data_IF_955346275481
#
_entry.id   IF_955346275481
#
_cell.length_a   1.000
_cell.length_b   1.000
_cell.length_c   1.000
_cell.angle_alpha   90.00
_cell.angle_beta   90.00
_cell.angle_gamma   90.00
#
_symmetry.space_group_name_H-M   'P 1'
#
loop_
_entity.id
_entity.type
_entity.pdbx_description
1 polymer ?
#
# COMPACT_ATOMS: atom_id res chain seq x y z
N UNK A 1 -31.21 2.21 -4.30
CA UNK A 1 -31.63 0.85 -4.52
C UNK A 1 -33.21 0.84 -4.69
N UNK A 2 -33.67 -0.65 -5.25
CA UNK A 2 -35.01 -0.40 -6.02
C UNK A 2 -35.82 -1.13 -4.06
N UNK A 3 -36.98 -0.58 -3.87
CA UNK A 3 -37.72 -1.10 -3.05
C UNK A 3 -38.00 -2.64 -3.24
N UNK A 4 -38.95 -3.21 -2.47
CA UNK A 4 -39.57 -4.77 -2.62
C UNK A 4 -40.28 -5.04 -3.89
N UNK A 5 -41.29 -3.50 -4.17
CA UNK A 5 -42.27 -3.71 -5.35
C UNK A 5 -41.36 -3.77 -6.42
N UNK A 6 -40.71 -2.91 -7.05
CA UNK A 6 -39.55 -2.73 -7.75
C UNK A 6 -38.67 -3.70 -7.91
N UNK A 7 -38.27 -4.13 -7.09
CA UNK A 7 -37.52 -5.29 -6.76
C UNK A 7 -38.08 -6.57 -7.66
N UNK A 8 -39.53 -7.11 -7.07
CA UNK A 8 -40.10 -8.27 -7.48
C UNK A 8 -40.62 -7.82 -8.81
N UNK A 9 -41.42 -6.57 -9.38
CA UNK A 9 -41.28 -6.37 -10.50
C UNK A 9 -40.62 -6.42 -12.06
N UNK A 10 -39.04 -5.77 -11.39
CA UNK A 10 -37.96 -6.32 -12.50
C UNK A 10 -37.63 -8.20 -12.72
N UNK A 11 -37.79 -8.81 -10.86
CA UNK A 11 -37.78 -9.87 -11.67
C UNK A 11 -39.21 -10.53 -12.17
N UNK A 12 -39.88 -10.19 -12.05
CA UNK A 12 -41.34 -10.66 -12.99
C UNK A 12 -40.67 -10.54 -14.51
N UNK A 13 -40.89 -9.49 -14.97
CA UNK A 13 -40.24 -8.84 -16.11
C UNK A 13 -39.18 -9.57 -16.79
N UNK A 14 -37.84 -9.84 -16.13
CA UNK A 14 -36.67 -10.49 -16.29
C UNK A 14 -37.52 -12.21 -16.81
N UNK A 15 -38.31 -12.56 -15.70
CA UNK A 15 -38.83 -14.27 -16.05
C UNK A 15 -39.73 -13.93 -17.51
N UNK A 16 -40.29 -13.30 -17.43
CA UNK A 16 -41.53 -13.00 -18.63
C UNK A 16 -40.78 -12.95 -20.13
N UNK A 17 -39.47 -11.64 -20.00
CA UNK A 17 -38.87 -11.86 -21.09
C UNK A 17 -37.99 -13.23 -21.46
N UNK A 18 -37.62 -13.83 -20.31
CA UNK A 18 -36.98 -15.12 -20.60
C UNK A 18 -38.12 -16.22 -21.44
N UNK A 19 -39.32 -16.44 -20.78
CA UNK A 19 -40.29 -17.00 -21.16
C UNK A 19 -40.70 -16.75 -22.66
N UNK A 20 -40.22 -15.62 -23.31
CA UNK A 20 -40.99 -15.04 -24.37
C UNK A 20 -39.57 -15.21 -25.28
N UNK A 21 -38.67 -15.72 -24.98
CA UNK A 21 -36.94 -15.99 -25.63
C UNK A 21 -37.54 -17.90 -25.82
N UNK A 22 -37.30 -18.12 -25.00
CA UNK A 22 -37.51 -19.96 -24.72
C UNK A 22 -38.87 -20.62 -23.96
N UNK A 23 -39.58 -20.41 -25.17
CA UNK A 23 -41.19 -20.57 -24.22
C UNK A 23 -41.30 -21.79 -24.07
N UNK A 24 -41.03 -22.97 -24.55
CA UNK A 24 -41.16 -24.74 -24.53
C UNK A 24 -40.29 -24.95 -23.11
N UNK A 25 -39.74 -23.91 -22.73
CA UNK A 25 -38.75 -24.05 -21.03
C UNK A 25 -40.00 -24.32 -20.24
N UNK A 26 -39.55 -25.99 -19.20
CA UNK A 26 -40.41 -25.72 -18.36
C UNK A 26 -39.77 -26.30 -17.26
N UNK A 27 -37.79 -25.97 -16.90
CA UNK A 27 -37.24 -25.93 -15.90
C UNK A 27 -37.01 -24.83 -15.15
N UNK A 28 -37.55 -23.58 -15.89
CA UNK A 28 -37.38 -22.19 -15.14
C UNK A 28 -38.91 -21.85 -15.08
N UNK A 29 -39.01 -21.55 -13.85
CA UNK A 29 -39.83 -21.43 -13.22
C UNK A 29 -40.04 -19.78 -11.93
N UNK A 30 -41.51 -19.24 -12.22
CA UNK A 30 -41.14 -17.63 -11.74
C UNK A 30 -40.65 -17.87 -9.98
N UNK A 31 -39.77 -16.98 -9.94
CA UNK A 31 -39.32 -16.97 -8.42
C UNK A 31 -40.61 -17.02 -7.61
N UNK A 32 -40.57 -17.64 -6.22
CA UNK A 32 -41.77 -17.97 -5.62
C UNK A 32 -41.72 -16.18 -4.89
N UNK A 33 -40.81 -15.80 -4.53
CA UNK A 33 -41.09 -14.36 -3.77
C UNK A 33 -41.37 -13.25 -4.60
N UNK A 34 -41.85 -13.08 -5.81
CA UNK A 34 -42.22 -12.32 -6.57
C UNK A 34 -44.13 -12.19 -6.60
N UNK A 35 -44.35 -13.21 -6.44
CA UNK A 35 -45.73 -13.29 -5.77
C UNK A 35 -45.88 -13.12 -4.74
N UNK A 36 -45.77 -13.07 -3.54
CA UNK A 36 -45.45 -13.34 -2.11
C UNK A 36 -45.05 -11.20 -1.36
N UNK A 37 -46.44 -11.27 -0.74
CA UNK A 37 -46.63 -10.44 0.20
C UNK A 37 -45.94 -10.52 1.45
N UNK A 38 -44.72 -9.93 1.57
CA UNK A 38 -44.07 -10.59 3.30
C UNK A 38 -44.35 -8.99 4.08
N UNK A 39 -44.26 -7.89 3.28
CA UNK A 39 -43.87 -6.80 4.48
C UNK A 39 -43.08 -6.28 4.67
N UNK A 40 -42.06 -6.98 4.23
CA UNK A 40 -40.81 -6.48 4.30
C UNK A 40 -40.34 -5.57 3.15
N UNK A 41 -39.64 -4.83 3.44
CA UNK A 41 -39.02 -3.42 2.13
C UNK A 41 -38.12 -3.05 3.37
N UNK A 42 -36.26 -3.49 3.37
CA UNK A 42 -35.44 -3.22 3.50
C UNK A 42 -34.50 -2.48 2.64
N UNK A 43 -34.61 -0.66 3.52
CA UNK A 43 -33.18 -0.12 2.73
C UNK A 43 -31.88 -0.62 3.15
N UNK A 44 -31.35 -1.43 2.31
CA UNK A 44 -30.05 -1.72 2.99
C UNK A 44 -29.05 -0.78 2.96
N UNK A 45 -29.05 0.13 2.20
CA UNK A 45 -27.97 1.60 2.08
C UNK A 45 -28.64 1.73 3.23
N UNK A 46 -29.56 2.81 3.79
CA UNK A 46 -29.74 3.76 4.72
C UNK A 46 -29.63 3.20 6.13
N UNK A 47 -29.24 1.35 6.12
CA UNK A 47 -29.27 0.61 7.09
C UNK A 47 -27.36 0.57 7.44
N UNK A 48 -26.85 0.43 6.60
CA UNK A 48 -25.48 0.18 6.70
C UNK A 48 -24.59 1.39 6.43
N UNK A 49 -25.28 2.83 6.31
CA UNK A 49 -24.64 3.93 5.43
C UNK A 49 -25.11 4.81 6.90
N UNK A 50 -24.15 5.72 7.33
CA UNK A 50 -23.96 7.09 7.89
C UNK A 50 -23.73 8.15 7.60
N UNK A 51 -23.96 9.17 8.44
CA UNK A 51 -23.25 10.54 8.17
C UNK A 51 -21.59 10.32 8.74
N UNK A 52 -20.57 10.78 7.59
CA UNK A 52 -19.03 11.12 8.12
C UNK A 52 -18.63 11.84 8.77
N UNK A 53 -18.10 11.90 9.84
CA UNK A 53 -17.21 12.86 10.90
C UNK A 53 -16.25 12.47 10.84
N UNK A 54 -15.15 13.95 10.37
CA UNK A 54 -13.99 14.00 10.10
C UNK A 54 -13.48 14.87 11.49
N UNK A 55 -12.36 15.24 12.15
CA UNK A 55 -12.09 15.91 13.26
C UNK A 55 -10.61 16.09 13.54
N UNK A 56 -9.94 17.23 13.14
CA UNK A 56 -8.86 17.12 13.51
C UNK A 56 -8.37 18.29 14.48
N UNK A 57 -7.40 17.92 15.86
CA UNK A 57 -7.03 18.45 16.30
C UNK A 57 -5.74 18.74 16.00
N UNK A 58 -4.83 20.02 15.84
CA UNK A 58 -3.49 20.35 15.69
C UNK A 58 -2.62 21.25 16.66
N UNK A 59 -1.91 21.30 17.34
CA UNK A 59 -1.28 21.93 18.38
C UNK A 59 0.39 22.14 17.77
N UNK A 60 1.09 23.43 17.87
CA UNK A 60 2.02 23.09 17.69
C UNK A 60 2.79 24.64 18.68
N UNK A 61 4.03 24.37 18.91
CA UNK A 61 5.07 25.43 19.97
C UNK A 61 6.42 25.73 18.84
N UNK A 62 6.52 26.80 18.90
CA UNK A 62 7.98 27.11 18.36
C UNK A 62 8.98 27.89 19.01
N UNK A 63 10.14 28.01 18.82
CA UNK A 63 10.63 28.81 19.81
C UNK A 63 12.27 28.63 19.11
N UNK A 64 13.18 29.66 20.04
CA UNK A 64 14.57 29.43 19.51
C UNK A 64 15.77 30.77 19.61
N UNK A 65 16.64 30.55 19.02
CA UNK A 65 17.31 32.08 18.35
C UNK A 65 18.02 31.91 17.32
N UNK A 66 19.21 32.64 16.70
CA UNK A 66 19.42 32.49 15.60
C UNK A 66 19.86 31.18 15.34
N UNK A 67 20.62 30.71 16.09
CA UNK A 67 22.10 29.66 16.72
C UNK A 67 21.05 28.16 17.03
N UNK A 68 19.82 28.32 17.59
CA UNK A 68 18.81 26.81 17.71
C UNK A 68 17.52 26.94 17.62
N UNK A 69 16.88 26.46 17.24
CA UNK A 69 15.35 26.80 16.92
C UNK A 69 14.90 25.02 17.32
N UNK A 70 13.62 25.48 17.48
CA UNK A 70 12.78 24.46 18.44
C UNK A 70 11.15 24.12 17.40
N UNK A 71 10.49 22.98 16.95
CA UNK A 71 8.93 23.04 16.68
C UNK A 71 8.84 21.81 17.22
N UNK A 72 7.96 21.84 17.80
CA UNK A 72 7.07 20.64 18.70
C UNK A 72 5.70 20.70 18.23
N UNK A 73 4.86 19.67 16.92
CA UNK A 73 3.84 19.65 16.86
C UNK A 73 3.29 18.42 17.44
N UNK A 74 1.61 18.31 17.74
CA UNK A 74 0.80 16.83 18.00
C UNK A 74 -0.02 17.40 17.11
N UNK A 75 -0.52 15.82 16.20
CA UNK A 75 -2.02 16.51 15.46
C UNK A 75 -2.17 15.15 16.02
N UNK A 76 -3.83 15.41 16.31
CA UNK A 76 -4.84 14.25 16.64
C UNK A 76 -6.28 14.43 15.43
N UNK A 77 -6.30 13.59 14.70
CA UNK A 77 -7.34 13.15 13.79
C UNK A 77 -8.25 12.05 14.09
N UNK A 78 -9.69 12.02 13.96
CA UNK A 78 -10.28 10.93 14.44
C UNK A 78 -11.74 11.26 13.60
N UNK A 79 -11.43 9.95 12.73
CA UNK A 79 -12.56 9.81 11.35
C UNK A 79 -13.62 8.65 11.52
N UNK A 80 -14.75 9.13 11.50
CA UNK A 80 -15.87 8.03 11.31
C UNK A 80 -16.55 8.17 9.78
N UNK A 81 -16.10 7.02 8.88
CA UNK A 81 -16.28 7.17 7.30
C UNK A 81 -17.95 6.94 7.32
N UNK A 82 -18.17 7.02 6.25
CA UNK A 82 -19.69 6.48 5.87
C UNK A 82 -19.91 5.46 5.96
N UNK A 83 -19.56 3.84 5.67
CA UNK A 83 -19.77 2.82 5.72
C UNK A 83 -19.77 2.71 7.52
N UNK A 84 -21.11 1.90 7.90
CA UNK A 84 -20.92 1.44 9.21
C UNK A 84 -19.63 0.52 9.67
N UNK A 85 -19.29 0.55 10.68
CA UNK A 85 -17.74 -0.35 10.96
C UNK A 85 -16.69 0.84 10.59
N UNK A 86 -16.42 1.65 9.40
CA UNK A 86 -15.51 2.49 8.94
C UNK A 86 -14.75 3.63 9.93
N UNK A 87 -14.06 2.79 10.97
CA UNK A 87 -13.04 4.39 11.79
C UNK A 87 -11.68 4.34 11.34
N UNK A 88 -11.46 5.46 11.59
CA UNK A 88 -9.78 5.69 12.18
C UNK A 88 -9.69 6.43 12.73
N UNK A 89 -8.36 6.56 13.55
CA UNK A 89 -7.82 7.52 14.38
C UNK A 89 -6.38 7.60 14.38
N UNK A 90 -5.54 8.55 14.45
CA UNK A 90 -4.35 8.87 14.17
C UNK A 90 -4.13 9.76 14.88
N UNK A 91 -2.96 9.44 15.81
CA UNK A 91 -2.42 10.71 16.84
C UNK A 91 -0.28 10.57 16.29
N UNK A 92 -0.30 12.02 16.01
CA UNK A 92 1.24 12.17 15.20
C UNK A 92 1.82 13.13 16.40
N UNK A 93 3.08 13.60 17.08
CA UNK A 93 3.93 13.79 17.75
C UNK A 93 5.28 13.96 16.75
N UNK A 94 6.31 15.09 16.52
CA UNK A 94 6.78 15.33 15.52
C UNK A 94 7.78 16.71 16.65
N UNK A 95 8.95 16.45 16.57
CA UNK A 95 10.02 17.53 17.38
C UNK A 95 10.89 17.86 16.16
N UNK A 96 10.78 18.79 15.37
CA UNK A 96 12.07 19.62 14.72
C UNK A 96 13.22 20.16 15.53
N UNK A 97 14.31 20.02 15.47
CA UNK A 97 15.33 20.75 16.07
C UNK A 97 16.57 21.01 14.96
N UNK A 98 17.04 22.50 14.86
CA UNK A 98 18.29 23.28 14.50
C UNK A 98 19.20 24.20 15.11
N UNK A 99 19.97 23.29 15.31
CA UNK A 99 21.21 23.91 15.67
C UNK A 99 22.52 24.62 15.13
N UNK A 100 22.99 25.63 14.98
CA UNK A 100 24.05 26.70 13.99
C UNK A 100 25.39 26.81 15.40
N UNK A 101 26.11 26.15 14.87
CA UNK A 101 27.33 26.51 15.89
C UNK A 101 28.70 26.87 14.87
N UNK A 102 29.55 27.61 14.64
CA UNK A 102 30.57 27.80 13.90
C UNK A 102 30.31 27.42 12.39
N UNK A 103 31.51 26.33 11.88
CA UNK A 103 31.02 25.38 10.73
C UNK A 103 29.91 24.51 10.93
N UNK A 104 29.31 23.85 12.21
CA UNK A 104 28.04 23.12 12.11
C UNK A 104 27.31 23.70 12.63
N UNK A 105 26.52 23.00 11.30
CA UNK A 105 24.71 22.75 10.89
C UNK A 105 23.74 21.39 11.78
N UNK A 106 23.45 21.23 12.45
CA UNK A 106 22.71 20.49 12.96
C UNK A 106 21.35 20.17 12.95
N UNK A 107 21.12 19.49 12.22
CA UNK A 107 19.42 19.21 11.81
C UNK A 107 18.27 17.78 12.55
N UNK A 108 17.66 17.92 12.71
CA UNK A 108 16.82 16.82 13.89
C UNK A 108 15.51 16.85 13.21
N UNK A 109 15.01 15.81 13.22
CA UNK A 109 13.40 15.82 13.02
C UNK A 109 13.03 14.24 13.31
N UNK A 110 12.07 13.83 14.21
CA UNK A 110 12.14 13.20 14.81
C UNK A 110 10.23 13.04 14.89
N UNK A 111 9.95 11.57 14.56
CA UNK A 111 8.06 11.83 14.57
C UNK A 111 7.89 10.02 14.77
N UNK A 112 6.93 10.28 15.50
CA UNK A 112 5.84 9.31 16.22
C UNK A 112 4.71 8.92 15.85
N UNK A 113 4.00 8.55 14.94
CA UNK A 113 2.08 7.84 14.61
C UNK A 113 1.60 6.92 14.79
N UNK A 114 0.82 6.93 16.09
CA UNK A 114 -0.13 5.75 16.06
C UNK A 114 -1.64 5.79 14.87
N UNK A 115 -1.90 4.88 14.43
CA UNK A 115 -3.26 4.87 14.20
C UNK A 115 -3.58 3.64 14.30
N UNK A 116 -5.17 3.47 14.23
CA UNK A 116 -6.29 2.45 14.67
C UNK A 116 -7.06 2.62 13.59
N UNK A 117 -7.16 1.59 12.84
CA UNK A 117 -8.26 1.89 12.10
C UNK A 117 -8.85 0.46 11.91
N UNK A 118 -10.23 0.60 11.47
CA UNK A 118 -11.28 -0.24 11.68
C UNK A 118 -11.85 -0.30 10.31
N UNK A 119 -11.75 -1.65 9.46
CA UNK A 119 -12.41 -1.08 8.17
C UNK A 119 -14.09 -1.92 8.45
N UNK A 120 -14.95 -1.84 7.47
CA UNK A 120 -16.38 -2.51 7.66
C UNK A 120 -15.93 -4.56 7.64
N UNK A 121 -17.14 -4.75 8.25
CA UNK A 121 -16.36 -6.11 8.40
C UNK A 121 -17.37 -6.91 7.31
N UNK A 122 -18.29 -6.55 6.76
CA UNK A 122 -18.91 -6.96 4.95
C UNK A 122 -18.38 -6.35 4.30
N UNK A 123 -18.46 -7.33 3.18
CA UNK A 123 -18.51 -6.74 1.89
C UNK A 123 -19.62 -5.42 1.49
N UNK A 124 -18.95 -4.75 0.83
CA UNK A 124 -19.43 -3.28 0.43
C UNK A 124 -20.65 -3.79 -1.15
N UNK A 125 -20.32 -4.91 -2.06
CA UNK A 125 -20.64 -5.18 -3.20
C UNK A 125 -22.14 -6.11 -2.69
N UNK A 126 -21.73 -7.21 -0.88
CA UNK A 126 -22.67 -7.75 -1.08
C UNK A 126 -24.28 -6.68 -0.41
N UNK A 127 -23.76 -5.55 0.13
CA UNK A 127 -24.40 -4.61 0.72
C UNK A 127 -25.41 -4.31 -0.57
N UNK A 128 -24.72 -3.88 -1.69
CA UNK A 128 -25.49 -3.40 -2.88
C UNK A 128 -26.54 -4.98 -3.84
N UNK A 129 -26.13 -6.11 -3.26
CA UNK A 129 -26.62 -6.89 -4.02
C UNK A 129 -28.14 -7.31 -3.18
N UNK A 130 -28.01 -6.95 -1.91
CA UNK A 130 -28.85 -8.05 -0.62
C UNK A 130 -30.58 -7.13 -1.19
N UNK A 131 -31.49 -8.74 -1.52
CA UNK A 131 -32.95 -8.15 -1.75
C UNK A 131 -33.48 -7.25 -0.68
N UNK A 132 -33.96 -6.15 -0.93
CA UNK A 132 -34.96 -5.79 0.09
C UNK A 132 -36.04 -6.35 0.50
N UNK A 133 -36.04 -7.85 0.26
CA UNK A 133 -36.81 -8.65 1.19
C UNK A 133 -36.38 -9.92 2.15
N UNK A 134 -35.34 -9.17 2.39
CA UNK A 134 -34.14 -9.93 3.69
C UNK A 134 -34.45 -8.56 4.88
N UNK A 135 -35.27 -9.02 6.00
CA UNK A 135 -35.24 -8.30 7.20
C UNK A 135 -33.77 -8.07 7.90
N UNK A 136 -33.55 -7.10 8.72
CA UNK A 136 -32.39 -6.98 9.28
C UNK A 136 -32.27 -7.53 10.53
N UNK A 137 -33.68 -7.40 11.27
CA UNK A 137 -33.62 -8.05 12.46
C UNK A 137 -34.98 -9.36 12.47
N UNK A 138 -34.64 -10.17 13.44
CA UNK A 138 -35.82 -11.16 13.69
C UNK A 138 -35.65 -11.78 15.13
N UNK A 139 -36.44 -11.41 16.18
CA UNK A 139 -36.38 -11.54 17.55
C UNK A 139 -36.68 -13.17 17.41
N UNK A 140 -37.46 -14.05 16.53
CA UNK A 140 -37.64 -14.92 16.83
C UNK A 140 -36.60 -16.48 16.48
N UNK A 141 -35.63 -15.69 15.52
CA UNK A 141 -34.28 -16.56 15.53
C UNK A 141 -33.59 -15.99 16.34
N UNK A 142 -32.49 -17.35 16.76
CA UNK A 142 -31.46 -17.79 17.38
C UNK A 142 -29.93 -16.59 18.13
N UNK A 143 -29.98 -16.15 16.72
CA UNK A 143 -29.22 -15.00 16.77
C UNK A 143 -29.66 -13.48 16.54
N UNK A 144 -30.84 -13.46 16.53
CA UNK A 144 -31.89 -12.05 16.44
C UNK A 144 -31.65 -11.33 14.83
N UNK A 145 -31.07 -11.77 14.09
CA UNK A 145 -30.76 -11.05 12.41
C UNK A 145 -31.99 -11.94 11.83
N UNK A 146 -32.36 -11.25 10.46
CA UNK A 146 -33.24 -11.73 9.56
C UNK A 146 -32.31 -12.60 8.47
N UNK A 147 -33.44 -13.45 7.96
CA UNK A 147 -33.31 -14.13 7.20
C UNK A 147 -34.48 -14.05 5.91
N UNK A 148 -34.43 -14.30 4.45
CA UNK A 148 -35.53 -14.25 3.67
C UNK A 148 -35.86 -15.75 3.79
N UNK A 149 -37.25 -16.15 4.03
CA UNK A 149 -38.28 -17.12 3.67
C UNK A 149 -37.90 -17.80 2.31
N UNK A 150 -37.24 -17.22 1.56
CA UNK A 150 -37.17 -17.45 -0.16
C UNK A 150 -35.78 -17.72 -0.37
N UNK A 151 -35.53 -19.34 -0.36
CA UNK A 151 -34.35 -20.45 -1.15
C UNK A 151 -34.01 -19.65 -2.80
N UNK A 152 -34.93 -19.01 -3.45
CA UNK A 152 -34.55 -18.76 -4.85
C UNK A 152 -34.21 -16.78 -4.76
N UNK A 153 -33.92 -16.72 -3.73
CA UNK A 153 -33.15 -14.85 -3.81
C UNK A 153 -31.73 -15.09 -4.59
N UNK A 154 -31.48 -14.21 -5.18
CA UNK A 154 -30.03 -14.09 -5.55
C UNK A 154 -29.01 -14.06 -4.90
N UNK A 155 -29.07 -13.25 -3.64
CA UNK A 155 -28.78 -12.71 -2.36
C UNK A 155 -29.65 -12.56 -1.27
N UNK A 156 -29.75 -13.47 -0.23
CA UNK A 156 -30.06 -13.24 0.58
C UNK A 156 -29.23 -13.25 2.73
N UNK A 157 -27.85 -12.80 2.15
CA UNK A 157 -26.83 -12.64 3.26
C UNK A 157 -27.20 -11.63 3.80
N UNK A 158 -26.99 -11.30 4.84
CA UNK A 158 -27.45 -9.99 6.13
C UNK A 158 -25.72 -9.66 6.99
N UNK A 159 -25.77 -8.71 5.81
CA UNK A 159 -24.50 -8.31 6.31
C UNK A 159 -24.29 -7.05 7.50
N UNK A 160 -25.46 -6.92 8.28
CA UNK A 160 -25.25 -6.50 9.39
C UNK A 160 -25.24 -7.38 10.53
N UNK A 161 -25.30 -8.92 10.48
CA UNK A 161 -24.66 -9.59 11.38
C UNK A 161 -23.28 -9.75 10.61
N UNK A 162 -22.97 -9.64 9.65
CA UNK A 162 -21.27 -9.97 9.58
C UNK A 162 -20.67 -9.03 10.58
N UNK A 163 -21.24 -7.51 10.13
CA UNK A 163 -20.76 -6.15 11.08
C UNK A 163 -20.94 -6.46 12.82
N UNK A 164 -21.95 -6.99 12.81
CA UNK A 164 -22.27 -7.22 14.30
C UNK A 164 -21.58 -8.11 14.99
N UNK A 165 -21.25 -9.62 14.12
CA UNK A 165 -19.88 -10.87 14.65
C UNK A 165 -18.58 -10.93 14.65
N UNK A 166 -18.13 -9.78 13.37
CA UNK A 166 -16.79 -9.97 12.81
C UNK A 166 -16.08 -8.59 13.91
N UNK A 167 -15.16 -8.86 13.77
CA UNK A 167 -14.26 -7.80 14.52
C UNK A 167 -12.68 -8.03 14.27
N UNK A 168 -12.13 -7.11 13.44
CA UNK A 168 -11.06 -6.65 13.07
C UNK A 168 -10.29 -5.42 14.04
N UNK A 169 -9.03 -5.86 14.08
CA UNK A 169 -8.30 -3.69 14.38
C UNK A 169 -7.06 -4.17 13.52
N UNK A 170 -6.61 -3.20 13.53
CA UNK A 170 -5.28 -2.75 12.63
C UNK A 170 -4.85 -1.58 13.39
N UNK A 171 -3.76 -1.88 13.88
CA UNK A 171 -3.12 -0.68 15.07
C UNK A 171 -1.55 -0.89 14.12
N UNK A 172 -1.10 0.54 13.98
CA UNK A 172 0.26 0.96 13.50
C UNK A 172 0.68 1.80 14.45
N UNK A 173 2.13 1.38 14.61
CA UNK A 173 3.28 2.19 15.07
C UNK A 173 4.07 2.63 14.08
N UNK A 174 4.29 3.95 13.82
CA UNK A 174 5.61 4.58 13.15
C UNK A 174 6.36 5.63 13.20
N UNK A 175 7.77 5.27 13.37
CA UNK A 175 8.77 5.87 13.75
C UNK A 175 9.44 6.48 13.29
N UNK A 176 9.75 7.85 12.67
CA UNK A 176 10.44 8.39 11.56
C UNK A 176 11.76 9.08 12.68
N UNK A 177 12.93 8.97 12.01
CA UNK A 177 14.14 9.89 12.65
C UNK A 177 14.67 10.09 11.74
N UNK A 178 15.48 11.11 11.30
CA UNK A 178 16.72 12.30 10.58
C UNK A 178 17.14 12.85 11.07
N UNK A 179 18.45 12.54 11.05
CA UNK A 179 19.56 13.46 11.63
C UNK A 179 20.64 13.67 10.41
N UNK A 180 20.58 15.42 10.65
CA UNK A 180 22.02 15.37 9.74
C UNK A 180 23.02 16.63 10.50
N UNK A 181 24.00 16.11 9.44
CA UNK A 181 25.32 17.06 10.36
C UNK A 181 26.01 17.88 8.79
N UNK A 182 25.65 19.13 8.86
CA UNK A 182 26.47 19.94 7.61
C UNK A 182 27.45 20.69 8.36
N UNK A 183 28.71 20.42 7.47
CA UNK A 183 30.56 21.04 7.99
C UNK A 183 30.28 22.15 7.06
N UNK A 184 30.08 23.85 7.44
CA UNK A 184 30.50 24.36 6.07
C UNK A 184 31.79 25.04 6.35
N UNK A 185 33.11 24.15 5.33
CA UNK A 185 34.59 24.71 5.59
C UNK A 185 34.28 26.36 5.01
N UNK A 186 33.88 26.84 4.06
CA UNK A 186 33.43 27.60 3.26
C UNK A 186 32.23 27.83 2.74
N UNK A 187 32.32 29.31 2.45
CA UNK A 187 30.83 29.75 1.68
C UNK A 187 30.25 29.15 0.80
N UNK A 188 31.79 28.26 0.15
CA UNK A 188 31.30 27.70 -0.84
C UNK A 188 31.62 26.54 -0.90
N UNK A 189 31.74 25.41 0.16
CA UNK A 189 32.35 24.29 0.28
C UNK A 189 31.74 23.42 1.63
N UNK A 190 30.89 22.71 1.30
CA UNK A 190 30.18 21.89 2.29
C UNK A 190 29.77 20.53 2.33
N UNK A 191 30.34 19.81 3.83
CA UNK A 191 29.96 18.25 3.54
C UNK A 191 28.91 18.22 4.41
N UNK A 192 27.73 17.49 3.76
CA UNK A 192 26.71 16.74 4.85
C UNK A 192 26.43 15.13 4.66
N UNK A 193 26.18 14.88 5.75
CA UNK A 193 26.20 13.40 6.18
C UNK A 193 24.28 13.44 6.89
N UNK A 194 23.97 12.70 6.41
CA UNK A 194 22.55 12.35 7.50
C UNK A 194 22.16 10.74 7.43
N UNK A 195 21.88 10.77 8.47
CA UNK A 195 21.16 9.09 9.12
C UNK A 195 19.51 9.29 8.77
N UNK A 196 18.89 8.62 8.34
CA UNK A 196 16.95 8.46 8.79
C UNK A 196 16.94 6.95 8.73
N UNK A 197 16.31 7.04 9.75
CA UNK A 197 15.24 5.78 10.16
C UNK A 197 13.99 5.90 10.05
N UNK A 198 13.16 4.96 9.18
CA UNK A 198 11.65 4.60 9.42
C UNK A 198 11.73 3.35 9.39
N UNK A 199 10.54 3.34 10.82
CA UNK A 199 10.24 1.92 11.22
C UNK A 199 8.92 1.86 11.49
N UNK A 200 8.32 0.74 11.26
CA UNK A 200 6.40 0.32 11.15
C UNK A 200 6.54 -0.77 12.21
N UNK A 201 5.55 -0.62 12.90
CA UNK A 201 5.25 -2.22 14.07
C UNK A 201 3.48 -2.27 13.58
N UNK A 202 2.89 -3.41 13.34
CA UNK A 202 2.03 -3.57 13.00
C UNK A 202 1.27 -4.68 13.60
N UNK A 203 0.13 -4.16 13.87
CA UNK A 203 -0.79 -5.30 15.04
C UNK A 203 -2.38 -5.45 14.42
N UNK A 204 -2.03 -6.54 13.45
CA UNK A 204 -3.51 -6.70 12.89
C UNK A 204 -4.50 -8.18 13.87
N UNK A 205 -5.65 -7.92 14.57
CA UNK A 205 -6.09 -8.88 14.84
C UNK A 205 -7.84 -9.30 14.05
N UNK A 206 -8.39 -10.14 14.18
CA UNK A 206 -9.33 -10.58 13.57
C UNK A 206 -9.99 -11.71 14.29
N UNK A 207 -11.50 -11.53 14.80
CA UNK A 207 -12.08 -12.52 15.77
C UNK A 207 -13.34 -12.63 15.10
N UNK A 208 -13.93 -14.09 14.93
CA UNK A 208 -15.33 -13.94 14.82
C UNK A 208 -15.62 -15.32 15.71
N UNK A 209 -16.94 -15.32 16.69
CA UNK A 209 -17.41 -16.61 17.28
C UNK A 209 -18.27 -17.21 16.37
N UNK A 210 -18.65 -18.34 16.76
CA UNK A 210 -19.40 -19.21 16.06
C UNK A 210 -20.67 -18.69 15.84
N UNK A 211 -21.74 -18.51 14.92
CA UNK A 211 -22.64 -17.68 14.32
C UNK A 211 -23.35 -18.37 13.05
N UNK A 212 -24.69 -18.48 12.97
CA UNK A 212 -25.67 -18.83 11.99
C UNK A 212 -26.69 -17.77 11.60
N UNK A 213 -26.60 -16.31 11.33
CA UNK A 213 -26.87 -15.73 10.51
C UNK A 213 -28.10 -15.95 9.07
N UNK A 214 -27.30 -16.94 8.51
CA UNK A 214 -28.01 -17.51 7.00
C UNK A 214 -27.62 -17.93 6.65
N UNK A 215 -27.59 -19.10 5.97
CA UNK A 215 -26.78 -20.13 5.20
C UNK A 215 -25.53 -19.47 4.12
N UNK A 216 -25.49 -18.51 4.14
CA UNK A 216 -24.03 -18.10 3.60
C UNK A 216 -23.25 -17.35 4.69
N UNK A 217 -23.91 -16.30 5.52
CA UNK A 217 -23.68 -15.59 6.54
C UNK A 217 -23.50 -16.63 7.85
N UNK A 218 -22.19 -17.78 7.90
CA UNK A 218 -22.38 -18.36 8.87
C UNK A 218 -20.92 -18.84 9.18
N UNK A 219 -20.91 -18.88 10.51
CA UNK A 219 -19.35 -19.67 11.02
C UNK A 219 -19.61 -21.17 11.93
N UNK A 220 -19.13 -21.83 11.60
CA UNK A 220 -19.54 -23.22 11.97
C UNK A 220 -18.75 -23.15 13.56
N UNK A 221 -17.84 -22.57 13.41
CA UNK A 221 -16.96 -22.54 14.37
C UNK A 221 -15.88 -21.36 15.11
N UNK A 222 -15.56 -20.91 16.11
CA UNK A 222 -15.09 -19.58 15.90
C UNK A 222 -13.79 -19.13 14.98
N UNK A 223 -13.51 -18.37 15.32
CA UNK A 223 -11.54 -17.95 14.71
C UNK A 223 -11.35 -17.14 15.34
N UNK A 224 -10.29 -17.08 15.56
CA UNK A 224 -9.03 -15.87 16.16
C UNK A 224 -8.05 -15.82 15.77
N UNK A 225 -7.43 -14.35 14.64
CA UNK A 225 -5.97 -14.89 14.31
C UNK A 225 -5.46 -13.61 14.79
N UNK A 226 -3.77 -13.44 15.17
CA UNK A 226 -3.12 -12.38 15.09
C UNK A 226 -2.13 -12.00 14.26
N UNK A 227 -1.97 -10.84 13.58
CA UNK A 227 -0.77 -10.73 12.55
C UNK A 227 0.24 -9.56 13.44
N UNK A 228 1.15 -9.93 13.28
CA UNK A 228 2.53 -9.05 13.54
C UNK A 228 2.99 -8.92 12.43
N UNK A 229 3.53 -7.71 12.23
CA UNK A 229 4.65 -7.12 10.68
C UNK A 229 5.18 -6.21 11.51
N UNK A 230 6.42 -6.19 10.89
CA UNK A 230 7.72 -5.14 11.40
C UNK A 230 8.22 -4.94 10.19
N UNK A 231 8.57 -3.41 9.79
CA UNK A 231 9.14 -2.85 8.40
C UNK A 231 9.96 -1.92 9.01
N UNK A 232 11.24 -1.73 8.71
CA UNK A 232 12.36 -0.79 8.73
C UNK A 232 12.97 -0.67 7.83
N UNK A 233 13.89 0.87 7.40
CA UNK A 233 14.66 1.33 7.04
C UNK A 233 15.10 2.32 7.16
N UNK A 234 16.54 2.12 6.83
CA UNK A 234 17.84 2.79 7.35
C UNK A 234 18.46 3.50 5.86
N UNK A 235 19.19 5.02 6.10
CA UNK A 235 19.06 5.61 4.90
C UNK A 235 20.16 6.30 5.03
N UNK A 236 21.66 6.11 5.15
CA UNK A 236 22.73 6.71 5.32
C UNK A 236 23.09 7.53 3.82
N UNK A 237 23.61 9.07 3.97
CA UNK A 237 23.63 9.58 2.87
C UNK A 237 25.17 10.66 3.53
N UNK A 238 25.78 10.89 2.19
CA UNK A 238 26.94 12.23 2.45
C UNK A 238 27.06 12.50 0.87
N UNK A 239 27.23 13.59 0.94
CA UNK A 239 27.42 14.60 0.02
C UNK A 239 28.07 15.67 0.10
N UNK A 240 29.25 16.44 -0.69
CA UNK A 240 29.78 17.13 -0.08
C UNK A 240 29.36 17.90 -1.74
N UNK A 241 29.40 19.27 -1.28
CA UNK A 241 28.59 20.36 -2.34
C UNK A 241 29.35 21.34 -2.34
N UNK A 242 29.91 22.05 -3.61
CA UNK A 242 30.84 23.23 -4.06
C UNK A 242 29.69 23.89 -4.78
N UNK A 243 29.68 25.21 -4.57
CA UNK A 243 29.03 26.30 -5.04
C UNK A 243 29.72 27.56 -4.87
N UNK A 244 30.25 28.09 -6.06
CA UNK A 244 30.85 29.16 -6.41
C UNK A 244 31.04 30.25 -7.78
N UNK A 245 30.38 31.39 -7.67
CA UNK A 245 30.88 32.25 -8.66
C UNK A 245 32.63 32.66 -9.04
N UNK A 246 32.84 32.67 -10.47
CA UNK A 246 34.01 33.13 -10.89
C UNK A 246 33.81 34.63 -11.79
N UNK A 247 33.98 35.33 -11.64
CA UNK A 247 33.22 36.79 -12.73
C UNK A 247 32.08 35.92 -13.31
N UNK A 248 32.41 35.53 -14.64
CA UNK A 248 31.23 35.14 -15.28
C UNK A 248 30.65 33.72 -15.63
N UNK A 249 32.01 33.06 -14.98
CA UNK A 249 31.45 31.29 -14.09
C UNK A 249 30.88 31.16 -12.97
N UNK A 250 29.64 30.52 -12.59
CA UNK A 250 28.64 30.03 -11.80
C UNK A 250 28.75 28.32 -11.71
N UNK A 251 29.64 28.06 -11.17
CA UNK A 251 29.46 26.25 -10.87
C UNK A 251 29.50 25.52 -9.93
N UNK A 252 28.11 25.02 -9.53
CA UNK A 252 27.65 24.41 -8.27
C UNK A 252 27.23 22.52 -8.99
N UNK A 253 28.65 22.09 -7.91
CA UNK A 253 29.04 20.40 -8.40
C UNK A 253 28.80 20.19 -7.00
N UNK A 254 28.18 18.75 -6.86
CA UNK A 254 28.04 17.68 -6.13
C UNK A 254 28.69 16.25 -5.99
N UNK A 255 29.01 15.60 -5.30
CA UNK A 255 29.29 14.11 -5.24
C UNK A 255 28.97 13.37 -3.96
N UNK A 256 28.01 12.39 -4.10
CA UNK A 256 27.78 12.00 -2.83
C UNK A 256 27.18 10.30 -2.72
N UNK A 257 27.12 9.34 -1.73
CA UNK A 257 27.03 8.13 -1.85
C UNK A 257 25.71 8.10 -0.67
N UNK A 258 24.38 7.18 -1.18
CA UNK A 258 23.50 6.83 -0.31
C UNK A 258 23.55 5.27 -0.50
N UNK A 259 23.31 4.66 1.02
CA UNK A 259 23.36 3.68 1.54
C UNK A 259 21.90 2.82 1.81
N UNK A 260 21.16 2.32 1.55
CA UNK A 260 19.47 1.89 2.36
C UNK A 260 19.77 0.69 2.50
N UNK A 261 18.92 0.10 3.64
CA UNK A 261 18.81 -0.95 3.96
C UNK A 261 17.49 -0.87 4.74
N UNK A 262 16.90 -1.78 4.10
CA UNK A 262 15.17 -2.27 4.41
C UNK A 262 15.32 -3.89 4.99
N UNK A 263 14.25 -4.03 6.01
CA UNK A 263 13.92 -5.42 6.48
C UNK A 263 12.66 -5.27 7.05
N UNK A 264 11.86 -6.06 6.39
CA UNK A 264 10.91 -6.64 6.83
C UNK A 264 10.68 -8.60 7.22
N UNK A 265 9.73 -8.33 8.03
CA UNK A 265 9.05 -9.84 8.84
C UNK A 265 7.49 -9.60 9.59
N UNK A 266 6.80 -10.36 8.48
CA UNK A 266 5.82 -10.50 9.11
C UNK A 266 5.18 -12.09 9.65
N UNK A 267 4.37 -12.34 11.08
CA UNK A 267 3.48 -13.67 11.56
C UNK A 267 2.47 -13.35 11.92
N UNK A 268 1.66 -14.69 11.20
CA UNK A 268 0.05 -14.47 11.16
C UNK A 268 0.07 -15.70 12.18
N UNK A 269 -0.96 -15.91 13.21
CA UNK A 269 -1.01 -16.62 13.79
C UNK A 269 -3.12 -16.49 13.73
N UNK A 270 -3.66 -18.51 13.79
CA UNK A 270 -4.70 -17.82 13.49
C UNK A 270 -4.95 -19.41 14.44
N UNK A 271 -6.50 -19.56 14.71
CA UNK A 271 -6.61 -20.84 15.40
C UNK A 271 -8.31 -21.22 15.38
N UNK A 272 -8.67 -21.96 14.33
CA UNK A 272 -10.31 -22.21 14.68
C UNK A 272 -10.55 -23.04 15.41
N UNK A 273 -11.92 -22.40 16.28
CA UNK A 273 -12.37 -23.46 17.54
C UNK A 273 -12.81 -24.90 16.75
N UNK A 274 -12.19 -26.08 16.12
CA UNK A 274 -12.79 -27.45 16.15
C UNK A 274 -11.43 -28.06 16.17
N UNK A 275 -11.91 -29.23 16.20
CA UNK A 275 -10.85 -30.55 16.52
C UNK A 275 -11.39 -31.14 16.03
N UNK A 276 -10.41 -32.51 15.39
CA UNK A 276 -10.71 -33.19 14.36
C UNK A 276 -10.18 -34.54 15.20
N UNK A 277 -11.77 -35.41 15.45
CA UNK A 277 -11.42 -36.36 15.95
C UNK A 277 -11.42 -37.81 15.18
N UNK A 278 -10.44 -39.06 15.43
CA UNK A 278 -10.21 -39.90 14.54
C UNK A 278 -10.69 -41.06 15.23
N UNK A 279 -12.15 -41.70 14.68
CA UNK A 279 -12.49 -43.45 15.20
C UNK A 279 -12.31 -44.11 14.00
N UNK A 280 -12.04 -45.20 14.46
CA UNK A 280 -12.45 -46.39 14.21
C UNK A 280 -13.70 -47.32 14.00
N UNK A 281 -14.74 -47.11 12.74
CA UNK A 281 -15.54 -47.63 12.08
C UNK A 281 -15.53 -48.72 11.48
N UNK A 282 -16.02 -49.82 11.63
CA UNK A 282 -15.97 -50.77 10.83
C UNK A 282 -14.31 -51.68 9.95
N UNK A 283 -13.43 -51.09 10.88
CA UNK A 283 -12.02 -51.04 10.38
C UNK A 283 -11.49 -50.40 9.69
N UNK A 284 -12.11 -49.02 9.62
CA UNK A 284 -11.81 -48.29 8.68
C UNK A 284 -11.67 -46.78 9.68
N UNK A 285 -10.41 -45.63 9.07
CA UNK A 285 -10.55 -44.48 9.65
C UNK A 285 -11.62 -43.74 9.54
N UNK A 286 -12.24 -43.25 10.22
CA UNK A 286 -13.41 -41.98 9.77
C UNK A 286 -13.31 -41.11 10.85
N UNK A 287 -13.27 -39.70 10.19
CA UNK A 287 -12.53 -38.49 10.54
C UNK A 287 -13.89 -37.80 11.14
N UNK A 288 -13.74 -36.60 11.76
CA UNK A 288 -14.93 -36.13 12.18
C UNK A 288 -14.45 -34.82 12.94
N UNK A 289 -15.00 -33.94 12.82
CA UNK A 289 -14.46 -32.16 13.01
C UNK A 289 -15.70 -32.04 14.51
N UNK A 290 -15.27 -31.62 15.57
CA UNK A 290 -16.03 -30.82 16.91
C UNK A 290 -16.33 -30.43 17.47
N UNK A 291 -16.57 -29.16 17.68
CA UNK A 291 -16.15 -27.81 18.68
C UNK A 291 -14.97 -27.97 19.77
N UNK A 292 -13.83 -27.11 19.53
CA UNK A 292 -12.87 -27.47 20.70
C UNK A 292 -12.38 -25.80 20.25
N UNK A 293 -11.74 -25.63 21.71
CA UNK A 293 -11.57 -24.25 22.15
C UNK A 293 -12.27 -23.11 22.20
N UNK A 294 -12.11 -21.99 22.75
CA UNK A 294 -13.27 -20.72 23.17
C UNK A 294 -14.16 -21.64 23.56
N UNK A 295 -13.96 -21.68 25.21
CA UNK A 295 -15.15 -22.02 25.91
C UNK A 295 -15.71 -20.86 26.45
N UNK A 296 -15.23 -19.39 26.50
CA UNK A 296 -15.77 -18.19 25.93
C UNK A 296 -15.63 -17.55 24.78
N UNK A 297 -16.83 -17.12 24.42
CA UNK A 297 -16.64 -16.32 23.00
C UNK A 297 -16.15 -14.62 23.19
N UNK A 298 -16.26 -14.36 24.53
CA UNK A 298 -15.49 -12.87 25.29
C UNK A 298 -14.20 -13.03 25.10
N UNK A 299 -13.40 -14.03 24.94
CA UNK A 299 -11.99 -13.93 24.72
C UNK A 299 -11.31 -14.64 23.82
N UNK A 300 -10.83 -12.72 22.86
CA UNK A 300 -10.34 -13.06 21.11
C UNK A 300 -8.87 -13.04 21.91
N UNK A 301 -8.27 -13.99 22.15
CA UNK A 301 -6.82 -14.76 22.15
C UNK A 301 -6.32 -16.20 21.29
N UNK A 302 -5.23 -16.03 20.71
CA UNK A 302 -4.86 -17.12 20.16
C UNK A 302 -4.89 -18.23 21.67
N UNK A 303 -4.65 -18.01 22.90
CA UNK A 303 -4.31 -19.15 23.76
C UNK A 303 -6.10 -19.80 24.36
N UNK A 304 -7.16 -18.72 23.98
CA UNK A 304 -8.50 -19.16 24.12
C UNK A 304 -8.73 -20.29 23.28
N UNK A 305 -8.56 -20.72 22.18
CA UNK A 305 -8.64 -21.40 21.05
C UNK A 305 -7.76 -23.14 21.51
N UNK A 306 -7.43 -22.55 22.57
CA UNK A 306 -5.90 -24.06 23.37
C UNK A 306 -6.24 -25.41 22.67
N UNK A 307 -7.78 -26.04 22.57
CA UNK A 307 -8.20 -27.09 22.32
C UNK A 307 -8.60 -27.09 20.52
N UNK A 308 -8.65 -26.25 19.47
CA UNK A 308 -8.54 -26.04 17.97
C UNK A 308 -7.54 -26.27 17.39
N UNK A 309 -8.13 -26.12 15.76
CA UNK A 309 -7.19 -26.45 14.72
C UNK A 309 -6.32 -25.21 14.86
N UNK A 310 -4.48 -25.38 14.42
CA UNK A 310 -3.99 -24.14 14.54
C UNK A 310 -3.60 -24.07 13.50
N UNK A 311 -3.32 -22.91 12.63
CA UNK A 311 -2.71 -22.35 11.62
C UNK A 311 -2.25 -20.87 11.63
N UNK A 312 -0.48 -21.18 10.79
CA UNK A 312 0.48 -20.10 10.59
C UNK A 312 0.79 -20.00 9.62
N UNK A 313 1.05 -18.58 9.21
CA UNK A 313 2.32 -18.06 8.58
C UNK A 313 3.58 -16.84 8.39
N UNK A 314 3.78 -16.94 7.82
CA UNK A 314 5.20 -15.73 8.14
C UNK A 314 6.45 -15.51 7.07
N UNK A 315 6.41 -14.66 6.77
CA UNK A 315 7.66 -13.85 5.64
C UNK A 315 8.75 -13.45 5.85
N UNK A 316 9.84 -13.40 5.64
CA UNK A 316 10.71 -12.66 5.61
C UNK A 316 12.02 -11.61 4.79
N UNK A 317 12.27 -10.50 4.76
CA UNK A 317 13.15 -10.50 3.90
C UNK A 317 13.94 -9.34 3.77
N UNK A 318 15.29 -9.21 2.93
CA UNK A 318 15.81 -7.88 3.16
C UNK A 318 16.46 -7.19 1.96
N UNK A 319 16.47 -5.95 1.70
CA UNK A 319 16.64 -5.18 0.44
C UNK A 319 18.15 -4.35 1.17
N UNK A 320 18.53 -4.42 0.24
CA UNK A 320 19.84 -3.33 0.14
C UNK A 320 20.47 -2.76 -1.45
N UNK A 321 20.58 -1.58 -1.18
CA UNK A 321 20.81 -0.57 -2.30
C UNK A 321 22.37 0.43 -1.53
N UNK A 322 22.76 0.14 -2.86
CA UNK A 322 24.49 1.21 -2.44
C UNK A 322 24.14 2.14 -3.71
N UNK A 323 24.42 3.46 -3.58
CA UNK A 323 24.52 4.27 -4.70
C UNK A 323 25.69 5.15 -4.54
N UNK A 324 26.49 5.90 -5.93
CA UNK A 324 27.22 6.60 -6.32
C UNK A 324 26.84 7.89 -7.03
N UNK A 325 27.06 9.07 -6.73
CA UNK A 325 26.48 10.23 -7.66
C UNK A 325 27.11 11.32 -7.54
N UNK A 326 26.91 11.96 -8.97
CA UNK A 326 27.96 13.37 -9.00
C UNK A 326 26.78 13.95 -9.99
N UNK A 327 26.83 15.51 -9.36
CA UNK A 327 25.96 15.86 -10.56
C UNK A 327 27.56 17.94 -10.51
N UNK A 328 26.89 17.99 -12.08
CA UNK A 328 27.80 19.49 -12.28
C UNK A 328 26.51 20.26 -12.68
N UNK A 329 26.41 21.79 -12.39
CA UNK A 329 25.84 22.86 -12.98
C UNK A 329 26.46 23.64 -13.51
N UNK A 330 27.08 23.60 -14.55
CA UNK A 330 27.62 25.44 -15.39
C UNK A 330 26.91 26.08 -15.92
N UNK A 331 27.06 27.24 -15.48
CA UNK A 331 26.59 28.79 -16.20
C UNK A 331 27.67 29.48 -16.77
N UNK A 332 27.74 30.24 -17.53
CA UNK A 332 28.33 30.50 -18.14
C UNK A 332 27.95 31.89 -18.41
N UNK A 333 28.41 33.06 -17.98
CA UNK A 333 27.24 34.24 -17.93
C UNK A 333 25.81 34.35 -18.45
N UNK A 334 25.38 33.93 -17.69
CA UNK A 334 23.81 33.35 -18.06
C UNK A 334 23.25 33.05 -19.25
N UNK A 335 24.45 32.59 -20.01
CA UNK A 335 23.91 32.62 -21.98
C UNK A 335 23.96 31.23 -21.79
N UNK A 336 25.38 30.31 -21.32
CA UNK A 336 25.39 28.92 -21.79
C UNK A 336 25.45 28.20 -20.15
N UNK A 337 24.54 27.22 -20.27
CA UNK A 337 24.12 26.17 -19.44
C UNK A 337 24.38 25.02 -19.55
N UNK A 338 25.08 24.14 -18.90
CA UNK A 338 25.50 23.20 -18.73
C UNK A 338 24.93 21.96 -17.28
N UNK A 339 24.06 21.08 -17.72
CA UNK A 339 24.19 19.85 -16.34
C UNK A 339 24.74 18.62 -17.06
N UNK A 340 25.43 17.96 -15.70
CA UNK A 340 25.65 16.55 -16.30
C UNK A 340 25.25 15.96 -14.48
N UNK A 341 25.09 14.88 -14.90
CA UNK A 341 24.78 13.81 -13.81
C UNK A 341 25.49 12.58 -14.01
N UNK A 342 25.94 11.95 -13.41
CA UNK A 342 26.16 10.05 -13.13
C UNK A 342 26.30 9.71 -11.63
N UNK A 343 24.78 8.55 -12.06
CA UNK A 343 24.55 7.69 -10.75
C UNK A 343 24.89 6.18 -11.49
N UNK A 344 25.76 5.81 -9.99
CA UNK A 344 25.92 4.10 -10.17
C UNK A 344 25.43 3.90 -9.03
N UNK A 345 24.37 2.77 -9.57
CA UNK A 345 23.58 2.10 -8.30
C UNK A 345 23.34 0.66 -8.15
N UNK A 346 24.08 0.30 -6.72
CA UNK A 346 23.54 -1.15 -6.98
C UNK A 346 23.03 -1.39 -5.95
N UNK A 347 22.17 -2.58 -6.38
CA UNK A 347 20.65 -3.42 -6.02
C UNK A 347 20.61 -4.58 -5.58
N UNK A 348 20.61 -5.19 -4.25
CA UNK A 348 20.85 -6.60 -3.86
C UNK A 348 19.05 -7.23 -4.46
N UNK A 349 18.09 -6.61 -5.29
CA UNK A 349 17.01 -7.33 -6.50
C UNK A 349 17.94 -8.41 -7.77
N UNK A 350 19.07 -7.49 -7.81
CA UNK A 350 19.68 -8.56 -8.91
C UNK A 350 21.01 -9.50 -8.46
N UNK A 351 21.10 -10.69 -9.21
CA UNK A 351 22.54 -11.52 -9.12
C UNK A 351 24.05 -10.68 -9.17
N UNK A 352 24.64 -11.42 -8.77
CA UNK A 352 25.99 -10.78 -8.63
C UNK A 352 26.22 -10.23 -9.35
N UNK A 353 26.38 -10.66 -10.74
CA UNK A 353 27.12 -9.79 -12.03
C UNK A 353 26.25 -8.62 -12.77
N UNK A 354 25.07 -8.44 -12.36
CA UNK A 354 24.24 -7.74 -13.20
C UNK A 354 23.38 -6.65 -11.81
N UNK A 355 24.46 -6.83 -10.96
CA UNK A 355 23.68 -5.90 -9.73
C UNK A 355 23.88 -4.20 -9.92
N UNK A 356 24.80 -3.96 -10.23
CA UNK A 356 25.55 -2.46 -10.88
C UNK A 356 24.67 -1.77 -11.83
N UNK A 357 24.02 -0.78 -11.82
CA UNK A 357 23.49 -0.19 -12.73
C UNK A 357 24.62 1.42 -13.48
N UNK A 358 24.37 2.01 -14.11
CA UNK A 358 25.50 3.31 -14.52
C UNK A 358 24.72 4.15 -15.34
N UNK A 359 23.48 5.08 -14.63
CA UNK A 359 22.61 6.26 -15.20
C UNK A 359 23.20 7.12 -15.41
N UNK A 360 24.12 7.58 -16.40
CA UNK A 360 24.33 9.23 -17.11
C UNK A 360 23.11 10.20 -17.65
N UNK A 361 23.57 11.57 -17.17
CA UNK A 361 22.19 12.34 -17.67
C UNK A 361 23.26 13.49 -18.32
N UNK A 362 23.27 14.64 -19.58
CA UNK A 362 23.57 15.61 -19.84
C UNK A 362 22.65 16.48 -20.46
N UNK A 363 22.55 17.70 -19.95
CA UNK A 363 21.71 18.79 -20.25
C UNK A 363 22.47 19.72 -20.84
N UNK A 364 22.03 20.74 -21.62
CA UNK A 364 22.23 21.72 -22.24
C UNK A 364 21.29 22.88 -22.39
N UNK A 365 21.68 23.95 -22.27
CA UNK A 365 20.94 25.26 -22.31
C UNK A 365 21.36 26.33 -22.96
N UNK A 366 21.10 26.98 -24.00
CA UNK A 366 21.59 28.37 -25.00
C UNK A 366 20.47 29.79 -24.79
N UNK A 367 20.85 30.34 -23.89
CA UNK A 367 19.95 31.23 -24.18
C UNK A 367 19.89 32.37 -24.83
N UNK A 368 19.68 31.80 -26.29
CA UNK A 368 19.75 33.32 -27.35
C UNK A 368 19.22 34.56 -27.12
N UNK A 369 18.47 35.10 -26.10
CA UNK A 369 18.02 36.15 -26.04
C UNK A 369 19.17 37.07 -25.37
N UNK A 370 20.09 36.00 -24.88
CA UNK A 370 21.20 37.38 -23.62
C UNK A 370 22.35 37.62 -25.09
N UNK A 371 22.43 36.72 -26.34
CA UNK A 371 23.55 37.11 -26.95
C UNK A 371 23.08 38.78 -27.75
N UNK A 372 24.57 39.25 -28.02
CA UNK A 372 24.77 40.49 -28.69
C UNK A 372 23.84 40.35 -29.61
N UNK A 373 23.61 39.51 -30.82
CA UNK A 373 23.51 39.59 -32.03
C UNK A 373 21.82 39.69 -31.76
N UNK A 374 21.27 39.38 -30.79
CA UNK A 374 19.75 39.10 -30.76
C UNK A 374 19.23 40.81 -30.47
N UNK A 375 18.13 40.87 -31.06
CA UNK A 375 17.60 42.55 -30.91
C UNK A 375 16.95 42.55 -29.81
N UNK A 376 17.01 43.48 -29.25
CA UNK A 376 16.37 43.91 -27.81
C UNK A 376 14.95 44.37 -27.65
N UNK A 377 14.81 44.94 -29.04
CA UNK A 377 13.04 45.92 -29.35
C UNK A 377 12.55 45.08 -30.26
N UNK A 378 12.00 43.65 -29.64
CA UNK A 378 11.37 42.85 -30.95
C UNK A 378 10.76 42.61 -29.50
N UNK A 379 9.45 41.84 -29.65
CA UNK A 379 8.24 41.46 -28.81
C UNK A 379 9.47 40.44 -27.94
N UNK A 380 9.44 39.51 -28.57
CA UNK A 380 10.26 38.06 -28.13
C UNK A 380 11.24 38.61 -27.39
N UNK A 381 11.53 38.94 -26.07
CA UNK A 381 12.84 39.33 -24.96
C UNK A 381 13.21 37.88 -24.35
N UNK A 382 12.52 36.68 -24.49
CA UNK A 382 13.37 35.29 -23.94
C UNK A 382 13.03 34.76 -24.65
N UNK A 383 14.25 34.14 -25.05
CA UNK A 383 14.05 32.81 -25.62
C UNK A 383 15.62 31.78 -25.54
N UNK A 384 14.73 30.56 -25.25
CA UNK A 384 15.97 29.57 -24.96
C UNK A 384 16.04 28.12 -25.47
N UNK A 385 17.11 27.90 -26.03
CA UNK A 385 17.19 26.60 -26.45
C UNK A 385 17.38 25.42 -25.80
N UNK A 386 16.90 24.17 -25.31
CA UNK A 386 17.57 23.14 -24.43
C UNK A 386 17.63 21.66 -25.45
N UNK A 387 18.45 21.06 -25.39
CA UNK A 387 19.10 19.45 -25.35
C UNK A 387 19.18 19.04 -24.28
N UNK A 388 18.52 17.89 -23.90
CA UNK A 388 19.35 16.50 -22.65
C UNK A 388 19.18 15.12 -23.50
N UNK A 389 19.78 14.65 -22.70
CA UNK A 389 19.84 12.86 -22.78
C UNK A 389 19.75 12.08 -21.43
N UNK A 390 19.70 11.82 -21.33
CA UNK A 390 19.89 10.91 -19.87
C UNK A 390 19.11 9.34 -20.53
N UNK A 391 19.78 8.52 -19.33
CA UNK A 391 19.72 7.02 -19.00
C UNK A 391 18.84 7.13 -17.70
N UNK A 392 18.05 6.19 -17.44
CA UNK A 392 17.02 5.82 -16.26
C UNK A 392 17.61 4.62 -15.87
N UNK A 393 17.01 3.81 -14.54
CA UNK A 393 17.20 2.88 -14.36
C UNK A 393 16.28 2.13 -14.08
N UNK A 394 15.10 1.74 -13.56
CA UNK A 394 14.37 0.67 -12.94
C UNK A 394 14.61 -0.49 -12.61
N UNK A 395 14.06 -1.16 -11.15
CA UNK A 395 14.05 -1.76 -10.90
C UNK A 395 12.86 -1.90 -9.84
N UNK A 396 11.50 -1.68 -10.10
CA UNK A 396 10.42 -1.41 -9.30
C UNK A 396 9.45 -2.45 -9.49
N UNK A 397 9.39 -3.10 -10.75
CA UNK A 397 9.02 -4.34 -11.68
C UNK A 397 9.25 -5.49 -10.81
N UNK A 398 10.45 -5.70 -10.22
CA UNK A 398 10.91 -7.05 -9.79
C UNK A 398 10.83 -6.96 -7.97
N UNK A 399 10.61 -8.51 -7.93
CA UNK A 399 10.43 -8.71 -6.43
C UNK A 399 12.42 -8.62 -5.71
N UNK A 400 12.20 -9.41 -5.12
CA UNK A 400 13.41 -9.09 -4.03
C UNK A 400 14.43 -10.26 -4.06
N UNK A 401 13.91 -11.17 -4.83
CA UNK A 401 14.45 -12.50 -5.12
C UNK A 401 14.51 -13.20 -5.85
N UNK A 402 13.66 -12.23 -7.23
CA UNK A 402 13.24 -13.12 -8.53
C UNK A 402 14.65 -13.64 -9.67
N UNK A 403 15.97 -12.97 -9.12
CA UNK A 403 16.76 -14.05 -9.62
C UNK A 403 17.02 -15.19 -9.26
N UNK A 404 16.52 -16.01 -7.96
CA UNK A 404 16.90 -16.96 -7.62
C UNK A 404 15.75 -17.93 -7.90
N UNK A 405 16.06 -19.31 -7.85
CA UNK A 405 15.06 -20.61 -8.09
C UNK A 405 14.60 -20.39 -6.70
N UNK A 406 13.43 -20.21 -6.89
CA UNK A 406 12.66 -20.22 -4.64
C UNK A 406 11.89 -21.41 -5.16
N UNK A 407 12.11 -22.20 -3.70
CA UNK A 407 11.41 -23.52 -3.31
C UNK A 407 10.09 -23.31 -2.31
N UNK A 408 9.95 -24.36 -2.79
CA UNK A 408 7.83 -24.27 -2.18
C UNK A 408 8.11 -25.59 -1.44
N UNK A 409 7.84 -25.44 -0.32
CA UNK A 409 8.12 -26.46 0.71
C UNK A 409 6.52 -27.13 1.02
N UNK A 410 5.57 -26.58 0.25
CA UNK A 410 4.23 -26.63 0.59
C UNK A 410 3.24 -27.19 0.03
N UNK A 411 2.38 -28.10 0.52
CA UNK A 411 1.21 -28.15 0.29
C UNK A 411 0.27 -28.03 -0.57
N UNK A 412 0.69 -27.22 -1.33
CA UNK A 412 -0.26 -26.38 -2.53
C UNK A 412 -0.92 -27.98 -3.36
N UNK A 413 -1.60 -28.03 -2.86
CA UNK A 413 -2.68 -29.45 -3.61
C UNK A 413 -2.06 -29.78 -5.09
N UNK A 414 -1.35 -29.33 -5.61
CA UNK A 414 -1.38 -29.34 -6.87
C UNK A 414 0.04 -28.99 -8.06
N UNK A 415 1.07 -29.10 -6.47
CA UNK A 415 2.27 -28.88 -7.09
C UNK A 415 3.74 -29.59 -6.24
N UNK A 416 3.18 -29.95 -4.78
CA UNK A 416 3.97 -30.87 -4.55
C UNK A 416 4.20 -32.12 -4.62
N UNK A 417 5.27 -32.91 -4.48
CA UNK A 417 5.15 -34.60 -4.49
C UNK A 417 5.43 -34.90 -2.93
N UNK A 418 5.18 -36.71 -2.91
CA UNK A 418 5.15 -36.88 -1.65
C UNK A 418 6.27 -38.10 -1.68
N UNK A 419 7.06 -38.05 -0.68
CA UNK A 419 8.52 -38.91 -0.85
C UNK A 419 7.75 -39.88 0.65
N UNK A 420 8.56 -41.23 0.07
CA UNK A 420 8.03 -42.17 1.47
C UNK A 420 6.21 -42.74 1.50
N UNK A 421 5.38 -43.58 1.93
CA UNK A 421 5.04 -44.48 1.56
C UNK A 421 4.22 -44.40 3.29
N UNK A 422 2.54 -44.69 3.35
CA UNK A 422 2.36 -44.71 4.54
C UNK A 422 2.48 -43.32 5.57
N UNK A 423 2.62 -44.29 6.85
CA UNK A 423 2.70 -42.91 8.36
C UNK A 423 4.57 -42.53 7.91
N UNK A 424 5.50 -42.95 6.63
CA UNK A 424 6.10 -42.09 6.54
C UNK A 424 6.38 -41.21 5.35
N UNK A 425 5.61 -40.85 5.14
CA UNK A 425 5.32 -39.86 4.00
C UNK A 425 5.24 -38.12 4.42
N UNK A 426 6.23 -37.59 4.06
CA UNK A 426 6.87 -36.51 3.87
C UNK A 426 6.63 -35.68 2.47
N UNK A 427 6.24 -34.42 2.85
CA UNK A 427 6.25 -33.34 1.63
C UNK A 427 7.21 -33.27 0.98
N UNK A 428 7.36 -32.93 0.00
CA UNK A 428 8.32 -33.20 -1.15
C UNK A 428 8.58 -31.42 -1.14
N UNK A 429 9.63 -31.00 -1.64
CA UNK A 429 9.97 -29.40 -2.44
C UNK A 429 9.90 -29.71 -3.69
N UNK A 430 9.65 -28.23 -4.18
CA UNK A 430 9.76 -28.49 -5.60
C UNK A 430 10.29 -26.50 -6.34
N UNK A 431 10.91 -26.37 -7.50
CA UNK A 431 11.58 -24.79 -7.52
C UNK A 431 9.94 -24.33 -8.15
N UNK A 432 9.80 -23.44 -7.29
CA UNK A 432 9.45 -22.20 -7.82
C UNK A 432 9.27 -21.35 -9.08
N UNK A 433 9.95 -21.81 -9.66
CA UNK A 433 10.59 -21.11 -10.99
C UNK A 433 11.88 -21.32 -11.41
N UNK A 434 12.49 -21.08 -12.55
CA UNK A 434 13.75 -20.73 -12.95
C UNK A 434 15.10 -19.93 -12.60
N UNK A 435 16.29 -20.19 -11.98
CA UNK A 435 16.81 -19.29 -11.70
C UNK A 435 16.98 -17.85 -12.54
N UNK A 436 17.19 -17.08 -12.45
CA UNK A 436 17.75 -16.19 -13.75
C UNK A 436 18.89 -15.13 -13.33
N UNK A 437 19.75 -15.66 -13.20
CA UNK A 437 21.65 -14.85 -13.27
C UNK A 437 21.09 -13.59 -13.72
N UNK A 438 20.67 -13.93 -15.15
CA UNK A 438 20.94 -12.49 -16.32
C UNK A 438 20.36 -11.48 -16.18
N UNK A 439 18.88 -11.41 -14.89
CA UNK A 439 18.22 -10.45 -14.30
C UNK A 439 18.93 -8.94 -14.24
N UNK A 440 18.52 -7.94 -14.93
CA UNK A 440 19.20 -6.82 -15.14
C UNK A 440 18.40 -5.56 -15.24
N UNK A 441 19.11 -4.19 -14.56
CA UNK A 441 18.24 -3.13 -14.55
C UNK A 441 17.66 -3.13 -16.03
N UNK A 442 16.39 -2.58 -16.00
CA UNK A 442 15.32 -2.19 -17.00
C UNK A 442 15.55 -0.50 -17.60
N UNK A 443 15.84 -0.29 -18.20
CA UNK A 443 16.72 1.24 -19.21
C UNK A 443 15.71 1.96 -19.54
N UNK A 444 16.08 3.13 -19.44
CA UNK A 444 15.16 3.84 -20.56
C UNK A 444 15.95 5.09 -20.78
N UNK A 445 16.11 5.31 -21.91
CA UNK A 445 17.02 6.33 -22.69
C UNK A 445 16.19 7.64 -22.65
N UNK A 446 15.88 8.38 -22.54
CA UNK A 446 15.28 9.67 -22.96
C UNK A 446 16.56 10.96 -23.54
N UNK A 447 15.65 11.39 -24.56
CA UNK A 447 15.74 12.46 -25.61
C UNK A 447 15.08 13.26 -25.60
N UNK A 448 15.41 14.57 -25.16
CA UNK A 448 14.47 15.84 -25.21
C UNK A 448 15.22 17.12 -26.18
N UNK A 449 14.51 17.90 -26.44
CA UNK A 449 14.47 19.26 -27.41
C UNK A 449 13.34 19.84 -27.18
N UNK A 450 14.07 21.00 -26.71
CA UNK A 450 12.74 22.41 -26.56
C UNK A 450 13.70 24.04 -26.96
N UNK A 451 12.05 24.41 -26.67
CA UNK A 451 12.19 25.94 -26.57
C UNK A 451 11.47 26.49 -25.35
N UNK A 452 12.50 27.40 -24.95
CA UNK A 452 11.23 28.25 -23.66
C UNK A 452 11.03 29.68 -24.35
N UNK A 453 10.33 30.03 -24.49
CA UNK A 453 10.02 31.57 -25.08
C UNK A 453 9.32 32.27 -24.27
N UNK A 454 9.17 33.48 -24.41
CA UNK A 454 8.67 34.80 -23.83
C UNK A 454 8.33 36.28 -24.53
N UNK A 455 7.38 36.40 -24.73
CA UNK A 455 7.00 37.92 -25.37
C UNK A 455 6.42 38.83 -24.36
N UNK A 456 6.39 39.69 -25.05
CA UNK A 456 5.79 40.78 -24.40
C UNK A 456 5.99 41.62 -22.56
N UNK A 457 7.85 41.33 -22.73
CA UNK A 457 7.98 41.30 -21.18
C UNK A 457 7.71 40.28 -20.21
N UNK A 458 7.81 39.45 -21.20
CA UNK A 458 7.74 37.77 -20.18
C UNK A 458 5.96 38.06 -19.85
N UNK A 459 4.67 38.80 -20.71
CA UNK A 459 3.62 38.65 -20.35
C UNK A 459 2.93 37.50 -20.57
N UNK A 460 3.61 36.59 -21.77
CA UNK A 460 2.90 35.69 -22.66
C UNK A 460 4.23 34.81 -22.39
N UNK A 461 4.06 33.96 -21.91
CA UNK A 461 5.59 33.07 -21.91
C UNK A 461 5.05 31.17 -22.24
N UNK A 462 6.28 30.86 -23.22
CA UNK A 462 5.40 29.28 -23.37
C UNK A 462 6.92 28.33 -23.68
N UNK A 463 6.44 27.27 -23.44
CA UNK A 463 7.59 25.91 -23.50
C UNK A 463 6.93 24.95 -24.46
N UNK A 464 7.68 24.44 -25.53
CA UNK A 464 7.30 24.01 -26.76
C UNK A 464 8.61 22.54 -26.44
N UNK A 465 8.20 21.36 -26.57
CA UNK A 465 9.46 20.25 -26.36
C UNK A 465 9.42 19.03 -26.91
N UNK A 466 9.57 18.71 -27.44
CA UNK A 466 9.92 16.85 -28.54
C UNK A 466 10.62 16.14 -27.85
N UNK A 467 10.00 14.96 -27.14
CA UNK A 467 10.91 14.16 -26.56
C UNK A 467 10.76 12.48 -27.09
N UNK A 468 11.85 12.24 -27.27
CA UNK A 468 11.90 10.23 -27.54
C UNK A 468 12.29 9.75 -26.49
N UNK A 469 11.66 8.86 -25.69
CA UNK A 469 11.89 7.65 -24.86
C UNK A 469 11.62 6.30 -25.27
N UNK A 470 13.13 5.42 -25.14
CA UNK A 470 13.48 4.17 -25.40
C UNK A 470 13.68 3.32 -24.53
N UNK A 471 13.01 2.13 -24.19
CA UNK A 471 13.02 1.25 -22.53
C UNK A 471 13.16 0.06 -23.34
N UNK A 472 14.42 -0.58 -22.12
CA UNK A 472 15.19 -1.90 -22.53
C UNK A 472 14.82 -2.92 -21.74
#
# INVERSE_FOLDING_TARGET
LLNAEEYKSVHKQMYQNYMNQYPDDTEVTMPAFVNKNTGIDTDWQDAMLRGGVSQNYMFSIRGGSENAQYSLSYNHADEKGIFLGNNYRQDNARLKLHMSKYIFDIDANIAFKFTDSKQPEYSIKEMYMISPLVPIYDDTREYGFGLSDFDDLPSNRNVMADQHYEKSTDKKYHTTANVALTMNFTPWLNFKTSYAYRGEHQRQTYHTPAYVADPKAKRDYPYHSETTGYWEEHVWENVLSFNKTFGKHNVNAMAGTSMTARKYTWNSVGVEGKTTVYKVEDGKLVTSEIPGGFLDPSFSTVGAGAGGTFDGSGTKWKYNRASFFGRLNYNYNDRYLVQATVRYDGSSKFGKDNRWGCFPSVALGWRISQEEFFPKDIALNNLKFRVSWGRLGNENALGYYDFLALISTYNEMYQGYVKGNGDNAWAGSIARGLENRSLKWETTDTKNIGFDFGFFNSKLTGTLNYYYNQTE
#
